data_IF_983707204365
#
_entry.id   IF_983707204365
#
_cell.length_a   1.000
_cell.length_b   1.000
_cell.length_c   1.000
_cell.angle_alpha   90.00
_cell.angle_beta   90.00
_cell.angle_gamma   90.00
#
_symmetry.space_group_name_H-M   'P 1'
#
loop_
_entity.id
_entity.type
_entity.pdbx_description
1 polymer ?
#
# COMPACT_ATOMS: atom_id res chain seq x y z
N UNK A 1 16.50 22.28 3.49
CA UNK A 1 16.15 21.55 2.17
C UNK A 1 14.62 21.91 2.75
N UNK A 2 14.33 22.93 1.84
CA UNK A 2 12.99 23.24 1.58
C UNK A 2 11.49 21.93 1.50
N UNK A 3 10.90 22.24 2.10
CA UNK A 3 9.62 20.87 2.27
C UNK A 3 8.13 21.26 2.35
N UNK A 4 7.47 20.72 1.65
CA UNK A 4 5.78 21.06 1.73
C UNK A 4 4.99 19.57 2.47
N UNK A 5 4.82 19.90 3.53
CA UNK A 5 3.77 18.83 4.07
C UNK A 5 2.39 18.61 3.62
N UNK A 6 2.27 17.49 3.36
CA UNK A 6 0.65 17.19 3.53
C UNK A 6 -0.11 16.14 3.89
N UNK A 7 -1.23 16.53 4.30
CA UNK A 7 -1.91 14.80 4.25
C UNK A 7 -1.32 13.49 2.89
N UNK A 8 -1.31 12.64 3.60
CA UNK A 8 -0.94 11.31 3.30
C UNK A 8 -2.84 10.38 3.33
N UNK A 9 -3.01 10.19 1.92
CA UNK A 9 -4.00 9.30 1.90
C UNK A 9 -3.95 8.13 0.72
N UNK A 10 -3.37 6.92 1.21
CA UNK A 10 -3.43 6.16 0.07
C UNK A 10 -3.97 4.74 0.14
N UNK A 11 -5.04 4.62 -0.95
CA UNK A 11 -4.96 2.91 -0.94
C UNK A 11 -4.88 1.94 -1.65
N UNK A 12 -4.51 0.64 -1.17
CA UNK A 12 -3.99 -0.44 -1.52
C UNK A 12 -4.86 -1.77 -2.00
N UNK A 13 -4.58 -2.60 -3.02
CA UNK A 13 -5.80 -3.43 -3.45
C UNK A 13 -5.16 -4.54 -2.83
N UNK A 14 -5.68 -5.64 -2.06
CA UNK A 14 -4.80 -6.95 -2.02
C UNK A 14 -4.11 -7.39 -3.40
N UNK A 15 -2.75 -7.32 -3.01
CA UNK A 15 -1.94 -7.52 -4.15
C UNK A 15 -1.13 -7.03 -4.54
N UNK A 16 -1.59 -5.59 -4.36
CA UNK A 16 -0.70 -4.60 -4.92
C UNK A 16 0.35 -3.77 -4.18
N UNK A 17 1.46 -3.64 -4.39
CA UNK A 17 2.57 -3.01 -4.22
C UNK A 17 2.77 -1.69 -4.22
N UNK A 18 3.17 -1.18 -2.97
CA UNK A 18 3.75 0.35 -3.21
C UNK A 18 5.22 0.76 -3.33
N UNK A 19 5.95 1.04 -3.98
CA UNK A 19 7.34 1.26 -4.12
C UNK A 19 7.69 2.72 -3.31
N UNK A 20 8.12 2.37 -2.06
CA UNK A 20 8.69 3.21 -1.42
C UNK A 20 10.23 3.98 -1.81
N UNK A 21 10.53 3.50 -2.95
CA UNK A 21 11.97 3.76 -3.50
C UNK A 21 11.83 4.35 -4.72
N UNK A 22 12.89 5.40 -5.52
CA UNK A 22 12.92 5.34 -6.76
C UNK A 22 12.80 4.10 -7.27
N UNK A 23 13.06 3.89 -8.48
CA UNK A 23 13.12 2.31 -9.47
C UNK A 23 15.10 3.39 -9.80
N UNK A 24 15.74 2.16 -9.96
CA UNK A 24 16.97 2.10 -10.58
C UNK A 24 17.54 3.12 -11.34
N UNK A 25 17.84 4.27 -11.34
CA UNK A 25 18.25 5.44 -12.35
C UNK A 25 16.81 6.38 -12.63
N UNK A 26 15.65 6.29 -11.74
CA UNK A 26 15.10 7.15 -11.66
C UNK A 26 15.23 8.22 -10.74
N UNK A 27 15.58 9.67 -10.57
CA UNK A 27 15.33 10.94 -9.81
C UNK A 27 13.39 10.78 -9.35
N UNK A 28 13.68 10.39 -8.05
CA UNK A 28 12.23 10.01 -7.53
C UNK A 28 12.19 11.27 -6.19
N UNK A 29 10.95 11.57 -5.69
CA UNK A 29 11.00 12.21 -4.51
C UNK A 29 11.34 12.02 -3.47
N UNK A 30 12.65 12.65 -2.99
CA UNK A 30 12.74 12.94 -1.39
C UNK A 30 11.70 12.87 -0.70
N UNK A 31 10.91 11.82 0.45
CA UNK A 31 10.14 12.13 1.45
C UNK A 31 10.19 11.39 2.73
N UNK A 32 9.41 11.43 3.42
CA UNK A 32 9.44 10.96 4.95
C UNK A 32 7.34 10.86 5.12
N UNK A 33 7.11 9.74 5.38
CA UNK A 33 5.52 9.57 5.96
C UNK A 33 5.51 9.12 6.77
N UNK A 34 5.03 9.92 7.90
CA UNK A 34 4.21 9.11 9.19
C UNK A 34 2.97 8.59 9.09
N UNK A 35 2.84 7.55 9.06
CA UNK A 35 1.72 6.77 9.04
C UNK A 35 0.97 6.59 10.34
N UNK A 36 -0.25 6.71 10.49
CA UNK A 36 -1.18 6.77 11.83
C UNK A 36 -2.16 6.09 12.00
N UNK A 37 -2.71 5.68 10.66
CA UNK A 37 -4.28 4.58 10.98
C UNK A 37 -4.54 3.70 9.44
N UNK A 38 -5.09 2.80 9.55
CA UNK A 38 -5.40 2.46 8.71
C UNK A 38 -6.94 2.35 8.70
N UNK A 39 -7.32 1.70 7.65
CA UNK A 39 -8.51 1.52 7.12
C UNK A 39 -8.51 -0.10 6.14
N UNK A 40 -9.19 -1.28 7.00
CA UNK A 40 -9.34 -2.34 6.41
C UNK A 40 -10.58 -2.16 5.87
N UNK A 41 -10.98 -2.65 4.60
CA UNK A 41 -11.76 -2.78 3.63
C UNK A 41 -12.30 -3.79 3.33
N UNK A 42 -13.32 -4.71 3.41
CA UNK A 42 -13.51 -5.82 2.52
C UNK A 42 -15.29 -5.46 2.21
N UNK A 43 -15.17 -5.49 0.54
CA UNK A 43 -16.37 -5.42 -0.44
C UNK A 43 -16.75 -6.61 -0.34
N UNK A 44 -17.87 -7.37 -0.08
CA UNK A 44 -18.82 -8.47 -0.47
C UNK A 44 -19.84 -8.50 -1.18
N UNK A 45 -19.45 -8.87 -1.92
CA UNK A 45 -20.73 -9.28 -2.91
C UNK A 45 -21.93 -9.87 -2.33
N UNK A 46 -22.88 -10.89 -3.42
CA UNK A 46 -24.38 -11.27 -2.48
C UNK A 46 -23.76 -12.41 -1.94
N UNK A 47 -22.59 -13.30 -2.39
CA UNK A 47 -22.27 -14.57 -1.64
C UNK A 47 -22.10 -14.62 -0.13
N UNK A 48 -21.65 -16.09 0.33
CA UNK A 48 -21.12 -15.79 1.82
C UNK A 48 -19.71 -15.75 1.59
N UNK A 49 -19.23 -14.60 2.21
CA UNK A 49 -17.45 -14.73 2.25
C UNK A 49 -16.47 -15.37 3.31
N UNK A 50 -15.75 -16.01 3.00
CA UNK A 50 -15.21 -16.92 3.69
C UNK A 50 -14.15 -15.98 5.21
N UNK A 51 -14.02 -16.69 5.71
CA UNK A 51 -12.76 -15.53 6.89
C UNK A 51 -11.87 -15.48 6.43
N UNK A 52 -10.98 -14.01 6.23
CA UNK A 52 -10.22 -13.58 5.83
C UNK A 52 -9.29 -12.53 6.26
N UNK A 53 -7.84 -12.85 6.34
CA UNK A 53 -6.97 -11.62 7.21
C UNK A 53 -6.43 -10.91 6.32
N UNK A 54 -6.28 -9.50 5.91
CA UNK A 54 -6.01 -8.53 5.41
C UNK A 54 -4.64 -8.01 6.12
N UNK A 55 -3.27 -7.67 5.56
CA UNK A 55 -2.55 -7.18 6.31
C UNK A 55 -1.25 -6.20 5.20
N UNK A 56 -1.37 -5.19 5.84
CA UNK A 56 -0.32 -4.41 5.37
C UNK A 56 1.38 -5.01 5.56
N UNK A 57 1.75 -5.32 4.72
CA UNK A 57 3.66 -6.00 5.18
C UNK A 57 4.47 -4.90 4.14
N UNK A 58 5.90 -4.41 4.86
CA UNK A 58 6.89 -3.32 4.52
C UNK A 58 8.24 -4.59 4.40
N UNK A 59 8.37 -4.09 3.10
CA UNK A 59 9.56 -5.25 2.29
C UNK A 59 10.73 -4.12 2.59
N UNK A 60 11.89 -4.93 3.36
CA UNK A 60 13.33 -4.08 3.71
C UNK A 60 14.08 -5.31 3.02
N UNK A 61 15.44 -4.26 2.73
CA UNK A 61 16.75 -5.11 2.84
C UNK A 61 17.64 -5.68 4.15
N UNK A 62 17.86 -6.75 3.61
CA UNK A 62 18.65 -7.56 4.44
C UNK A 62 19.70 -6.78 4.94
N UNK A 63 19.94 -6.86 6.45
CA UNK A 63 20.63 -5.92 6.57
C UNK A 63 22.21 -6.50 7.17
N UNK A 64 22.11 -7.67 6.99
CA UNK A 64 23.57 -9.04 7.23
C UNK A 64 23.80 -9.37 5.79
N UNK A 65 24.83 -8.44 5.24
CA UNK A 65 25.18 -8.57 3.82
C UNK A 65 26.69 -9.25 3.87
N UNK A 66 26.94 -10.37 4.27
CA UNK A 66 27.87 -11.19 4.56
C UNK A 66 28.44 -12.01 3.05
N UNK A 67 27.32 -12.24 2.35
CA UNK A 67 28.06 -13.23 1.18
C UNK A 67 26.83 -12.63 0.05
N UNK A 68 27.61 -12.71 -1.20
CA UNK A 68 28.25 -12.31 -2.56
C UNK A 68 26.80 -13.42 -2.61
N UNK A 69 25.87 -13.20 -3.72
CA UNK A 69 25.03 -13.68 -4.62
C UNK A 69 23.53 -14.12 -3.89
N UNK A 70 22.49 -13.68 -2.81
CA UNK A 70 21.29 -13.50 -2.42
C UNK A 70 20.65 -12.37 -2.20
N UNK A 71 19.89 -11.68 -2.95
CA UNK A 71 19.17 -10.86 -2.45
C UNK A 71 17.80 -11.20 -1.62
N UNK A 72 18.14 -11.62 -0.61
CA UNK A 72 17.39 -11.63 0.83
C UNK A 72 16.81 -10.26 0.71
N UNK A 73 15.34 -10.60 0.98
CA UNK A 73 14.34 -9.64 1.25
C UNK A 73 13.57 -9.78 2.88
N UNK A 74 13.62 -8.85 3.62
CA UNK A 74 13.38 -8.91 5.01
C UNK A 74 11.61 -8.60 4.73
N UNK A 75 10.28 -9.40 5.30
CA UNK A 75 9.04 -8.65 5.24
C UNK A 75 8.32 -8.95 6.60
N UNK A 76 8.35 -7.88 7.18
CA UNK A 76 7.36 -7.47 8.12
C UNK A 76 5.87 -6.81 8.20
N UNK A 77 5.06 -7.64 9.12
CA UNK A 77 3.77 -7.20 9.06
C UNK A 77 3.31 -6.15 9.94
N UNK A 78 2.88 -4.78 9.35
CA UNK A 78 2.68 -3.57 10.08
C UNK A 78 1.43 -3.45 10.84
N UNK A 79 0.64 -4.37 10.19
CA UNK A 79 -0.59 -4.39 11.02
C UNK A 79 -1.61 -5.53 10.30
N UNK A 80 -2.57 -6.01 10.94
CA UNK A 80 -3.55 -7.19 9.95
C UNK A 80 -4.68 -7.23 10.36
N UNK A 81 -5.69 -7.37 10.00
CA UNK A 81 -6.92 -7.49 10.36
C UNK A 81 -7.99 -8.72 9.99
N UNK A 82 -8.18 -9.99 10.62
CA UNK A 82 -8.91 -10.68 10.28
C UNK A 82 -10.47 -10.25 10.10
N UNK A 83 -11.20 -10.48 8.47
CA UNK A 83 -12.30 -10.35 8.65
C UNK A 83 -13.35 -11.52 8.94
N UNK A 84 -14.22 -11.52 9.92
CA UNK A 84 -14.92 -13.02 10.22
C UNK A 84 -16.50 -13.60 8.65
N UNK A 85 -16.35 -14.39 8.69
CA UNK A 85 -17.52 -14.87 7.79
C UNK A 85 -18.88 -13.84 7.54
N UNK A 86 -19.08 -13.26 6.15
CA UNK A 86 -20.09 -12.78 6.39
C UNK A 86 -21.13 -13.88 5.71
N UNK A 87 -22.73 -13.82 5.99
CA UNK A 87 -23.88 -14.17 6.21
C UNK A 87 -24.40 -13.61 5.16
N UNK A 88 -24.54 -14.72 3.44
CA UNK A 88 -24.96 -13.99 2.75
C UNK A 88 -26.75 -13.36 2.51
N UNK A 89 -26.84 -12.37 2.96
CA UNK A 89 -27.66 -11.66 2.84
C UNK A 89 -27.50 -10.43 1.40
N UNK A 90 -29.15 -10.27 1.43
CA UNK A 90 -29.21 -8.95 0.35
C UNK A 90 -28.72 -7.81 -0.09
N UNK A 91 -28.07 -7.27 1.13
CA UNK A 91 -27.46 -6.20 1.72
C UNK A 91 -25.73 -6.62 0.87
N UNK A 92 -25.23 -5.81 0.06
CA UNK A 92 -23.97 -5.66 0.07
C UNK A 92 -23.36 -5.00 0.36
N UNK A 93 -22.93 -4.75 1.65
CA UNK A 93 -22.29 -3.65 2.96
C UNK A 93 -20.85 -4.31 2.50
N UNK A 94 -20.40 -2.49 2.33
CA UNK A 94 -18.74 -2.66 2.22
C UNK A 94 -18.98 -2.57 4.09
N UNK A 95 -17.84 -3.88 4.77
CA UNK A 95 -16.83 -3.79 6.05
C UNK A 95 -15.74 -3.06 6.25
N UNK A 96 -15.62 -2.08 6.91
CA UNK A 96 -14.58 -1.39 7.19
C UNK A 96 -14.21 -1.63 8.67
N UNK A 97 -12.80 -1.80 8.95
CA UNK A 97 -12.45 -1.44 10.36
C UNK A 97 -11.26 -0.50 9.94
N UNK A 98 -11.78 0.32 10.92
CA UNK A 98 -10.19 1.21 11.29
C UNK A 98 -9.13 0.81 12.44
N UNK A 99 -7.91 0.63 12.07
CA UNK A 99 -6.71 0.55 13.24
C UNK A 99 -6.33 1.37 13.08
N UNK A 100 -6.05 2.14 14.24
CA UNK A 100 -5.04 3.25 15.21
C UNK A 100 -3.91 2.57 15.19
N UNK A 101 -2.66 3.05 14.72
CA UNK A 101 -1.34 2.28 15.24
C UNK A 101 -1.08 3.00 16.63
N UNK A 102 -0.76 1.78 17.38
CA UNK A 102 -0.42 3.09 18.71
C UNK A 102 0.90 3.97 18.82
N UNK A 103 1.56 3.64 18.03
CA UNK A 103 2.82 4.84 17.55
C UNK A 103 2.72 5.20 15.72
N UNK A 104 2.67 5.94 15.87
CA UNK A 104 3.40 6.23 14.13
C UNK A 104 4.81 5.90 13.49
N UNK A 105 4.38 5.31 12.63
CA UNK A 105 5.31 4.08 11.44
C UNK A 105 6.02 5.26 10.32
N UNK A 106 7.47 5.62 10.77
CA UNK A 106 7.76 5.85 9.99
C UNK A 106 8.81 5.68 8.72
N UNK A 107 7.87 6.30 7.29
CA UNK A 107 8.39 5.31 6.59
C UNK A 107 9.27 6.64 5.56
N UNK A 108 10.08 6.02 4.77
CA UNK A 108 11.07 7.31 3.97
C UNK A 108 11.59 6.89 2.49
N UNK A 109 11.96 7.50 1.65
CA UNK A 109 12.73 6.87 0.09
C UNK A 109 13.93 6.38 0.30
N UNK A 110 14.44 7.15 1.69
CA UNK A 110 15.82 6.53 1.63
C UNK A 110 16.28 5.92 2.64
N UNK A 111 15.04 5.10 3.56
CA UNK A 111 15.59 4.22 4.25
C UNK A 111 15.57 2.59 3.82
N UNK A 112 15.56 1.31 4.76
CA UNK A 112 15.74 0.51 4.38
C UNK A 112 14.93 -0.54 3.71
N UNK A 113 13.37 0.02 4.14
CA UNK A 113 11.89 0.42 3.71
C UNK A 113 12.16 0.51 2.23
N UNK A 114 11.95 -1.02 1.27
CA UNK A 114 12.06 -0.57 0.06
C UNK A 114 10.65 -0.73 -0.54
N UNK A 115 9.40 -1.17 -0.17
CA UNK A 115 8.21 -1.64 -0.32
C UNK A 115 7.09 -1.68 0.10
N UNK A 116 5.93 -1.30 0.22
CA UNK A 116 4.72 -1.76 0.69
C UNK A 116 3.94 -2.93 0.41
N UNK A 117 3.23 -3.80 0.58
CA UNK A 117 2.75 -4.82 -0.07
C UNK A 117 1.46 -5.41 0.71
N UNK A 118 -0.27 -5.47 0.13
CA UNK A 118 -1.04 -6.07 0.94
C UNK A 118 -1.59 -7.45 0.44
N UNK A 119 -1.04 -7.92 1.47
CA UNK A 119 -1.34 -9.14 1.59
C UNK A 119 -3.13 -9.66 2.15
N UNK A 120 -3.39 -10.46 1.18
CA UNK A 120 -4.92 -10.92 1.80
C UNK A 120 -4.83 -12.72 1.86
N UNK A 121 -5.17 -13.90 3.09
CA UNK A 121 -5.39 -14.89 3.23
C UNK A 121 -6.15 -15.76 2.28
N UNK A 122 -7.01 -14.63 1.04
CA UNK A 122 -7.90 -15.28 0.01
C UNK A 122 -6.73 -15.01 -1.58
N UNK A 123 -6.02 -15.91 -1.44
CA UNK A 123 -4.97 -15.60 -2.61
C UNK A 123 -5.80 -15.84 -3.89
N UNK A 124 -7.11 -16.50 -3.93
CA UNK A 124 -8.16 -16.36 -4.89
C UNK A 124 -8.32 -14.51 -5.64
N UNK A 125 -8.55 -13.85 -4.80
CA UNK A 125 -8.85 -13.01 -5.18
C UNK A 125 -7.27 -12.49 -5.86
N UNK A 126 -6.07 -12.53 -5.32
CA UNK A 126 -5.14 -11.97 -5.74
C UNK A 126 -4.26 -11.67 -7.40
N UNK A 127 -5.20 -12.66 -8.25
CA UNK A 127 -4.46 -13.17 -9.78
C UNK A 127 -5.53 -12.27 -10.81
N UNK A 128 -4.80 -10.93 -10.55
CA UNK A 128 -5.30 -9.77 -11.47
C UNK A 128 -4.31 -8.71 -12.40
N UNK A 129 -2.91 -8.83 -11.73
CA UNK A 129 -2.30 -8.21 -12.11
C UNK A 129 -0.63 -8.77 -12.89
N UNK A 130 -0.37 -10.20 -13.24
CA UNK A 130 0.49 -10.47 -13.90
C UNK A 130 0.23 -11.92 -14.20
N UNK A 131 0.68 -12.36 -15.74
CA UNK A 131 0.28 -13.17 -16.46
C UNK A 131 -1.13 -13.75 -16.97
N UNK A 132 -1.85 -13.51 -17.35
CA UNK A 132 -2.38 -13.88 -19.10
C UNK A 132 -2.87 -13.38 -20.14
N UNK A 133 -1.87 -13.40 -21.34
CA UNK A 133 -2.25 -13.34 -22.37
C UNK A 133 -3.55 -14.14 -23.19
N UNK A 134 -4.57 -13.30 -23.22
CA UNK A 134 -6.30 -13.90 -23.59
C UNK A 134 -5.59 -15.14 -24.52
N UNK A 135 -6.67 -16.38 -23.73
CA UNK A 135 -7.03 -17.45 -24.74
C UNK A 135 -7.98 -17.47 -23.44
N UNK A 136 -9.83 -17.17 -24.24
CA UNK A 136 -11.01 -17.04 -23.33
C UNK A 136 -11.89 -18.04 -22.83
N UNK A 137 -11.68 -17.67 -21.54
CA UNK A 137 -13.07 -17.95 -20.47
C UNK A 137 -12.81 -16.33 -20.23
N UNK A 138 -14.10 -15.67 -19.64
CA UNK A 138 -14.57 -14.69 -18.70
C UNK A 138 -14.15 -15.26 -17.59
N UNK A 139 -13.19 -15.11 -16.64
CA UNK A 139 -12.80 -15.44 -15.16
C UNK A 139 -13.99 -14.47 -14.31
N UNK A 140 -14.73 -14.90 -13.65
CA UNK A 140 -15.05 -14.49 -12.71
C UNK A 140 -14.81 -13.52 -11.99
N UNK A 141 -14.86 -12.31 -11.98
CA UNK A 141 -14.64 -11.36 -10.86
C UNK A 141 -14.56 -11.89 -9.83
N UNK A 142 -13.35 -11.65 -8.67
CA UNK A 142 -13.64 -11.93 -7.23
C UNK A 142 -14.74 -12.03 -6.52
N UNK A 143 -15.85 -12.39 -6.23
CA UNK A 143 -17.13 -12.05 -5.42
C UNK A 143 -16.74 -11.05 -4.09
N UNK A 144 -15.46 -11.35 -4.05
CA UNK A 144 -15.17 -10.02 -2.60
C UNK A 144 -14.02 -9.18 -3.20
N UNK A 145 -13.60 -7.94 -2.89
CA UNK A 145 -12.73 -7.32 -2.80
C UNK A 145 -11.88 -6.65 -1.56
N UNK A 146 -10.81 -6.35 -1.49
CA UNK A 146 -10.07 -6.18 -0.36
C UNK A 146 -8.94 -5.25 -0.28
N UNK A 147 -9.27 -4.13 0.53
CA UNK A 147 -8.09 -2.76 0.25
C UNK A 147 -8.16 -2.21 1.66
N UNK A 148 -6.60 -2.08 1.63
CA UNK A 148 -6.23 -0.95 3.11
C UNK A 148 -5.90 0.63 2.15
N UNK A 149 -6.29 1.19 3.27
CA UNK A 149 -6.50 2.91 3.41
C UNK A 149 -5.31 2.97 4.15
N UNK A 150 -4.38 4.00 3.79
CA UNK A 150 -3.15 4.36 4.61
C UNK A 150 -3.33 5.76 5.10
N UNK A 151 -3.47 6.04 6.27
CA UNK A 151 -3.78 7.89 6.46
C UNK A 151 -2.09 8.14 7.35
N UNK A 152 -1.81 9.68 6.84
CA UNK A 152 -1.27 9.82 7.67
C UNK A 152 -0.52 11.75 6.98
N UNK A 153 0.74 11.80 7.02
CA UNK A 153 1.24 12.98 6.79
C UNK A 153 2.38 13.00 6.19
N UNK A 154 2.99 13.48 5.17
CA UNK A 154 4.26 13.13 3.81
C UNK A 154 4.62 14.43 4.06
N UNK A 155 5.91 14.44 4.49
CA UNK A 155 6.91 15.97 4.42
C UNK A 155 7.83 15.07 2.82
N UNK A 156 7.61 16.11 1.85
CA UNK A 156 8.25 16.27 0.59
C UNK A 156 8.90 16.96 0.27
N UNK A 157 10.38 16.39 0.19
CA UNK A 157 11.49 17.72 0.23
C UNK A 157 11.91 17.65 -1.34
N UNK A 158 11.96 19.31 -1.83
CA UNK A 158 11.63 20.01 -2.79
C UNK A 158 12.91 20.52 -3.01
N UNK A 159 13.60 19.68 -4.77
CA UNK A 159 15.06 20.75 -5.17
C UNK A 159 14.36 21.61 -5.63
N UNK A 160 15.38 22.81 -5.80
CA UNK A 160 15.67 24.17 -5.99
C UNK A 160 14.98 24.09 -7.27
N UNK A 161 15.04 23.78 -8.34
CA UNK A 161 14.34 23.54 -9.59
C UNK A 161 12.78 23.39 -9.28
N UNK A 162 12.14 22.79 -8.67
CA UNK A 162 10.68 22.58 -7.84
C UNK A 162 10.19 23.45 -7.03
N UNK A 163 11.34 24.12 -6.33
CA UNK A 163 10.78 25.62 -5.52
C UNK A 163 10.33 26.42 -6.65
N UNK A 164 11.70 26.67 -8.09
CA UNK A 164 11.20 27.34 -8.56
C UNK A 164 9.96 27.68 -9.41
N UNK A 165 9.60 26.47 -9.69
CA UNK A 165 8.31 26.21 -10.50
C UNK A 165 7.12 26.83 -9.51
N UNK A 166 7.06 25.94 -8.58
CA UNK A 166 6.18 26.47 -7.42
C UNK A 166 6.14 28.03 -7.17
N UNK A 167 7.32 28.41 -6.75
CA UNK A 167 7.25 30.22 -7.23
C UNK A 167 6.46 31.18 -8.20
N UNK A 168 7.20 30.08 -9.80
CA UNK A 168 6.70 31.17 -10.68
C UNK A 168 5.02 31.08 -10.93
N UNK A 169 4.69 29.63 -10.32
CA UNK A 169 2.98 30.00 -10.35
C UNK A 169 2.10 30.53 -9.72
N UNK A 170 2.73 30.68 -8.54
CA UNK A 170 1.71 31.80 -7.40
C UNK A 170 2.12 33.07 -8.23
N UNK A 171 2.90 33.62 -9.12
CA UNK A 171 3.06 35.11 -9.29
C UNK A 171 1.56 35.09 -10.48
N UNK A 172 1.34 34.51 -11.21
CA UNK A 172 0.34 34.24 -12.17
C UNK A 172 -1.16 34.78 -11.94
N UNK A 173 -1.85 34.99 -10.20
CA UNK A 173 -2.89 35.31 -9.42
C UNK A 173 -2.84 36.52 -9.43
#
# INVERSE_FOLDING_TARGET
MPYVTTPFFLALKAGEELPLRPRKGAEGFSFTTLLTSLVFTRRCGKEASIPSTLSLVVCCDDVNKDKKNSTATNSYTLASHTFTKASGGDVSADESVVVSLPSPILLTSRGNAFSLVVKSTDEKSVKLSSDSKINGTAEKSPSTAYEITMHGSQRTFLTNEQMQLLSSAGRSL
#
